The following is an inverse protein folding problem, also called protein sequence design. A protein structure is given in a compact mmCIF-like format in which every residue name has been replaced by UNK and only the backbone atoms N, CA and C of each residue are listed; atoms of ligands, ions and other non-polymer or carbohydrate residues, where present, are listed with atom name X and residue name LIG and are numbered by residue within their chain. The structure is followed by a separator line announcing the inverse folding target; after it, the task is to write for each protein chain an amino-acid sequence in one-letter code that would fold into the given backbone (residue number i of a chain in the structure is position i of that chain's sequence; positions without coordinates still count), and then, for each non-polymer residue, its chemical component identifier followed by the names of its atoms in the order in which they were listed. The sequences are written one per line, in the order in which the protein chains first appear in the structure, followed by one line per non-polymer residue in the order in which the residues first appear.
data_IF_710788890597
#
_entry.id   IF_710788890597
#
_cell.length_a   1.000
_cell.length_b   1.000
_cell.length_c   1.000
_cell.angle_alpha   90.00
_cell.angle_beta   90.00
_cell.angle_gamma   90.00
#
_symmetry.space_group_name_H-M   'P 1'
#
loop_
_entity.id
_entity.type
_entity.pdbx_description
1 polymer ?
#
# COMPACT_ATOMS: atom_id res chain seq x y z
N UNK A 1 -24.21 7.64 3.94
CA UNK A 1 -25.62 6.93 4.87
C UNK A 1 -26.31 5.85 4.44
N UNK A 2 -26.94 5.59 5.52
CA UNK A 2 -27.43 4.20 5.81
C UNK A 2 -28.91 3.91 5.41
N UNK A 3 -29.48 3.07 4.73
CA UNK A 3 -30.57 2.82 4.23
C UNK A 3 -31.27 1.78 5.19
N UNK A 4 -32.66 1.83 5.53
CA UNK A 4 -33.74 0.96 5.95
C UNK A 4 -34.02 0.22 5.24
N UNK A 5 -33.97 -0.93 5.45
CA UNK A 5 -34.19 -2.13 4.68
C UNK A 5 -34.79 -3.49 5.35
N UNK A 6 -36.11 -4.07 4.40
CA UNK A 6 -36.49 -5.08 5.61
C UNK A 6 -35.62 -6.48 5.61
N UNK A 7 -35.15 -7.53 6.60
CA UNK A 7 -35.11 -8.95 6.45
C UNK A 7 -35.50 -9.52 6.02
N UNK A 8 -35.54 -10.98 5.68
CA UNK A 8 -36.12 -12.04 5.27
C UNK A 8 -37.20 -11.98 6.50
N UNK A 9 -37.53 -12.00 7.38
CA UNK A 9 -38.46 -12.50 8.52
C UNK A 9 -39.27 -10.75 8.65
N UNK A 10 -39.08 -10.15 8.15
CA UNK A 10 -40.00 -8.71 7.67
C UNK A 10 -39.37 -8.09 8.79
N UNK A 11 -38.40 -7.45 9.92
CA UNK A 11 -37.90 -6.49 10.40
C UNK A 11 -37.09 -5.83 9.95
N UNK A 12 -37.84 -4.31 10.31
CA UNK A 12 -36.60 -3.53 9.37
C UNK A 12 -35.22 -2.91 10.19
N UNK A 13 -34.44 -3.33 9.09
CA UNK A 13 -32.61 -2.74 9.46
C UNK A 13 -32.41 -1.70 8.94
N UNK A 14 -31.07 -0.89 9.98
CA UNK A 14 -30.66 0.39 9.51
C UNK A 14 -29.28 -0.76 9.13
N UNK A 15 -29.47 -0.48 7.77
CA UNK A 15 -28.40 -0.98 6.59
C UNK A 15 -27.24 0.09 6.10
N UNK A 16 -26.00 -0.53 6.17
CA UNK A 16 -24.93 0.55 5.14
C UNK A 16 -24.13 -0.29 4.02
N UNK A 17 -24.11 0.28 3.19
CA UNK A 17 -23.21 -0.45 2.04
C UNK A 17 -21.41 -0.32 2.45
N UNK A 18 -20.65 -1.48 2.63
CA UNK A 18 -20.00 -1.52 3.64
C UNK A 18 -18.48 -0.86 2.14
N UNK A 19 -17.93 -0.32 2.24
CA UNK A 19 -16.08 -0.44 1.55
C UNK A 19 -15.09 -1.46 2.57
N UNK A 20 -15.39 -2.49 2.08
CA UNK A 20 -14.71 -3.71 2.79
C UNK A 20 -13.20 -3.60 2.59
N UNK A 21 -12.99 -3.40 0.98
CA UNK A 21 -11.34 -3.89 0.48
C UNK A 21 -11.25 -2.83 -1.01
N UNK A 22 -10.38 -2.17 -0.75
CA UNK A 22 -9.94 -1.26 -1.92
C UNK A 22 -8.40 -2.21 -2.07
N UNK A 23 -8.12 -2.57 -3.38
CA UNK A 23 -7.12 -3.30 -3.62
C UNK A 23 -6.67 -2.33 -4.83
N UNK A 24 -5.22 -1.66 -4.68
CA UNK A 24 -4.97 -0.78 -5.57
C UNK A 24 -3.19 -0.97 -5.70
N UNK A 25 -2.54 -0.03 -5.94
CA UNK A 25 -0.61 -0.35 -6.45
C UNK A 25 -0.59 1.14 -5.63
N UNK A 26 0.51 1.39 -4.61
CA UNK A 26 0.85 2.62 -4.24
C UNK A 26 0.38 3.77 -4.15
N UNK A 27 0.50 4.09 -5.42
CA UNK A 27 0.24 5.55 -5.62
C UNK A 27 -1.47 5.50 -5.73
N UNK A 28 -1.89 4.62 -6.36
CA UNK A 28 -3.54 5.12 -6.00
C UNK A 28 -3.91 4.68 -4.39
N UNK A 29 -3.23 3.68 -3.31
CA UNK A 29 -3.52 3.52 -2.15
C UNK A 29 -3.31 5.06 -1.50
N UNK A 30 -2.32 5.92 -1.84
CA UNK A 30 -2.24 7.05 -1.32
C UNK A 30 -3.01 7.96 -2.16
N UNK A 31 -3.18 7.76 -3.12
CA UNK A 31 -4.88 9.05 -4.00
C UNK A 31 -5.65 9.08 -3.13
N UNK A 32 -5.92 7.98 -2.92
CA UNK A 32 -7.17 7.13 -1.81
C UNK A 32 -7.39 7.87 -0.36
N UNK A 33 -6.31 7.16 0.00
CA UNK A 33 -6.11 7.55 1.73
C UNK A 33 -5.73 9.05 1.86
N UNK A 34 -5.33 9.91 0.59
CA UNK A 34 -5.53 11.36 0.49
C UNK A 34 -3.52 11.76 1.04
N UNK A 35 -3.05 10.71 0.61
CA UNK A 35 -1.60 10.93 1.55
C UNK A 35 -0.78 11.41 0.57
N UNK A 36 0.61 11.45 0.66
CA UNK A 36 1.28 12.44 -0.16
C UNK A 36 2.05 11.10 -0.54
N UNK A 37 3.55 11.41 -1.10
CA UNK A 37 4.25 10.16 -1.65
C UNK A 37 5.14 10.25 -0.30
N UNK A 38 6.03 9.19 -0.07
CA UNK A 38 6.80 9.24 1.03
C UNK A 38 6.12 9.15 2.40
N UNK A 39 5.14 8.95 2.53
CA UNK A 39 4.44 8.35 4.15
C UNK A 39 4.03 6.73 3.75
N UNK A 40 3.34 5.95 4.54
CA UNK A 40 3.09 4.62 4.55
C UNK A 40 1.24 5.56 4.42
N UNK A 41 0.62 4.52 3.19
CA UNK A 41 -1.42 4.73 3.20
C UNK A 41 -1.68 4.15 4.26
N UNK A 42 -1.12 3.46 5.04
CA UNK A 42 -1.91 2.65 6.22
C UNK A 42 -1.89 3.37 7.42
N UNK A 43 -0.25 3.51 7.64
CA UNK A 43 -0.12 3.81 9.69
C UNK A 43 0.70 5.16 9.31
N UNK A 44 1.13 5.42 9.87
CA UNK A 44 0.96 6.75 10.55
C UNK A 44 3.22 7.06 10.37
N UNK A 45 3.16 6.25 9.55
CA UNK A 45 4.57 6.09 9.22
C UNK A 45 5.50 6.81 8.16
N UNK A 46 6.39 7.49 8.32
CA UNK A 46 7.10 8.75 7.31
C UNK A 46 8.30 7.66 6.41
N UNK A 47 8.65 7.97 5.77
CA UNK A 47 9.83 7.60 4.46
C UNK A 47 11.37 7.11 5.35
N UNK A 48 11.65 8.26 6.81
CA UNK A 48 12.62 8.18 7.20
C UNK A 48 12.44 6.79 8.28
N UNK A 49 11.16 6.34 8.83
CA UNK A 49 10.79 5.48 9.49
C UNK A 49 10.81 4.16 8.80
N UNK A 50 10.24 4.05 7.56
CA UNK A 50 10.31 2.58 6.80
C UNK A 50 11.15 1.26 7.11
N UNK A 51 12.43 1.82 7.72
CA UNK A 51 13.30 0.79 8.07
C UNK A 51 13.65 0.98 9.76
N UNK A 52 13.04 1.25 10.45
CA UNK A 52 12.74 0.89 11.94
C UNK A 52 11.90 -0.12 11.90
N UNK A 53 12.62 -0.76 13.30
CA UNK A 53 11.76 -1.81 14.36
C UNK A 53 10.52 -1.59 14.77
N UNK A 54 9.57 -0.48 14.83
CA UNK A 54 8.88 0.51 15.59
C UNK A 54 7.66 0.28 14.73
N UNK A 55 6.70 -0.74 15.16
CA UNK A 55 5.30 -0.75 14.59
C UNK A 55 4.55 0.75 14.68
N UNK A 56 4.68 1.39 13.73
CA UNK A 56 3.58 2.77 13.44
C UNK A 56 2.24 2.61 13.80
N UNK A 57 1.48 3.52 14.49
CA UNK A 57 0.40 3.19 14.60
C UNK A 57 -0.15 3.32 13.64
N UNK A 58 -1.23 2.96 13.50
CA UNK A 58 -2.38 3.12 12.09
C UNK A 58 -3.51 4.25 11.88
N UNK A 59 -3.35 4.52 11.01
CA UNK A 59 -3.83 6.09 10.42
C UNK A 59 -5.01 6.20 10.31
N UNK A 60 -5.98 6.99 11.39
CA UNK A 60 -7.16 7.10 11.10
C UNK A 60 -7.73 8.12 10.35
N UNK A 61 -8.92 7.67 9.37
CA UNK A 61 -9.54 8.30 8.53
C UNK A 61 -9.63 9.99 8.76
N UNK A 62 -10.43 9.95 10.07
CA UNK A 62 -10.75 11.18 11.38
C UNK A 62 -9.24 12.23 11.67
N UNK A 63 -7.95 11.70 11.81
CA UNK A 63 -7.26 12.43 11.90
C UNK A 63 -6.68 12.85 10.39
N UNK A 64 -6.96 12.17 8.89
CA UNK A 64 -6.53 12.75 7.88
C UNK A 64 -7.40 14.06 7.36
N UNK A 65 -9.39 13.75 7.73
CA UNK A 65 -9.81 14.85 7.67
C UNK A 65 -9.71 15.78 8.29
N UNK A 66 -9.02 15.45 10.13
CA UNK A 66 -8.44 16.86 10.73
C UNK A 66 -8.18 17.57 9.99
N UNK A 67 -6.83 17.20 9.05
CA UNK A 67 -5.93 17.78 8.89
C UNK A 67 -6.47 18.38 7.66
N UNK A 68 -7.01 17.84 7.00
CA UNK A 68 -7.86 18.41 5.79
C UNK A 68 -8.16 19.70 5.66
N UNK A 69 -9.35 19.50 6.96
CA UNK A 69 -10.10 20.69 7.68
C UNK A 69 -9.12 22.17 7.74
N UNK A 70 -7.97 21.74 8.64
CA UNK A 70 -7.22 22.85 9.09
C UNK A 70 -6.18 23.31 8.06
N UNK A 71 -6.58 22.64 6.78
CA UNK A 71 -5.69 23.11 5.45
C UNK A 71 -6.69 24.29 5.01
N UNK A 72 -7.65 23.88 5.13
CA UNK A 72 -8.58 24.29 4.23
C UNK A 72 -9.33 25.52 4.97
N UNK A 73 -9.80 25.56 6.05
CA UNK A 73 -9.69 27.07 7.42
C UNK A 73 -8.30 28.12 6.96
N UNK A 74 -7.22 27.90 6.28
CA UNK A 74 -6.29 28.92 5.96
C UNK A 74 -6.01 29.23 4.23
N UNK A 75 -6.10 28.11 3.69
CA UNK A 75 -6.55 28.56 2.17
C UNK A 75 -7.58 27.52 1.22
N UNK A 76 -8.13 28.42 0.94
CA UNK A 76 -9.20 27.71 -0.19
C UNK A 76 -8.54 26.63 -1.45
N UNK A 77 -9.29 25.35 -1.32
CA UNK A 77 -8.55 24.62 -2.54
C UNK A 77 -9.30 25.07 -3.85
N UNK A 78 -9.51 26.27 -4.24
CA UNK A 78 -9.46 26.83 -5.12
C UNK A 78 -8.16 27.21 -5.70
N UNK A 79 -7.24 28.15 -4.63
CA UNK A 79 -6.00 27.66 -5.06
C UNK A 79 -5.07 26.67 -5.02
N UNK A 80 -5.17 26.30 -5.94
CA UNK A 80 -4.51 24.65 -6.29
C UNK A 80 -2.74 24.86 -5.76
N UNK A 81 -2.02 26.19 -6.24
CA UNK A 81 -0.85 25.66 -5.32
C UNK A 81 -0.57 26.12 -4.23
N UNK A 82 -1.43 26.55 -3.89
CA UNK A 82 -0.98 27.57 -1.90
C UNK A 82 -1.27 26.12 -1.11
N UNK A 83 -2.30 25.83 -1.84
CA UNK A 83 -3.12 24.45 -1.30
C UNK A 83 -2.19 23.19 -0.79
N UNK A 84 -2.04 23.17 -2.56
CA UNK A 84 -0.82 22.02 -2.07
C UNK A 84 0.14 21.99 -1.69
N UNK A 85 0.74 23.13 -1.41
CA UNK A 85 1.53 23.55 -0.35
C UNK A 85 1.68 22.93 0.81
N UNK A 86 0.39 23.43 1.61
CA UNK A 86 0.28 23.60 2.76
C UNK A 86 -0.36 22.50 3.30
N UNK A 87 -1.03 21.60 2.31
CA UNK A 87 -1.47 20.21 2.42
C UNK A 87 -0.04 18.78 2.65
N UNK A 88 1.00 19.33 2.05
CA UNK A 88 1.99 18.78 2.07
C UNK A 88 3.13 18.90 3.39
N UNK A 89 2.69 20.00 4.12
CA UNK A 89 3.28 20.39 5.74
C UNK A 89 2.34 19.33 6.31
N UNK A 90 1.36 18.75 6.17
CA UNK A 90 0.65 17.82 6.69
C UNK A 90 0.64 16.59 6.15
N UNK A 91 1.42 15.92 5.15
CA UNK A 91 1.78 14.85 4.23
C UNK A 91 0.25 14.39 3.68
N UNK A 92 -0.69 15.06 3.23
CA UNK A 92 -1.85 15.20 2.34
C UNK A 92 -1.02 15.33 0.82
N UNK A 93 -1.94 14.90 -0.55
CA UNK A 93 -1.91 14.88 -1.52
C UNK A 93 -2.58 16.21 -2.21
N UNK A 94 -3.24 16.63 -1.43
CA UNK A 94 -4.19 17.51 -2.09
C UNK A 94 -5.74 17.58 -1.97
N UNK A 95 -6.28 16.31 -2.16
CA UNK A 95 -7.41 16.41 -2.02
C UNK A 95 -7.92 16.88 -0.82
N UNK A 96 -9.04 17.31 -1.12
CA UNK A 96 -9.77 18.17 0.24
C UNK A 96 -11.08 17.50 0.43
N UNK A 97 -11.76 16.36 -0.43
CA UNK A 97 -12.64 16.12 -0.28
C UNK A 97 -12.69 14.54 -0.44
N UNK A 98 -12.62 13.47 0.60
CA UNK A 98 -12.27 12.36 0.16
C UNK A 98 -13.64 11.27 0.04
N UNK A 99 -13.82 10.62 -1.13
CA UNK A 99 -14.93 9.73 -1.51
C UNK A 99 -15.13 9.12 -0.39
N UNK A 100 -14.46 8.77 0.45
CA UNK A 100 -15.01 7.58 1.74
C UNK A 100 -15.58 8.10 3.55
N UNK A 101 -15.12 9.75 3.29
CA UNK A 101 -15.46 10.09 4.31
C UNK A 101 -17.34 10.48 4.54
N UNK A 102 -17.88 10.15 3.78
CA UNK A 102 -19.40 9.78 4.13
C UNK A 102 -19.74 8.51 3.92
N UNK A 103 -18.90 7.34 3.87
CA UNK A 103 -19.33 6.15 3.60
C UNK A 103 -19.27 5.18 5.64
N UNK A 104 -20.28 5.27 5.91
CA UNK A 104 -20.42 4.30 7.04
C UNK A 104 -19.54 3.42 7.29
N UNK A 105 -18.49 3.55 8.76
CA UNK A 105 -17.75 2.45 9.03
C UNK A 105 -16.48 2.25 8.07
N UNK A 106 -16.04 3.07 7.35
CA UNK A 106 -15.14 3.40 6.43
C UNK A 106 -14.11 3.67 6.49
N UNK A 107 -12.63 3.60 6.85
CA UNK A 107 -11.50 3.89 7.43
C UNK A 107 -10.84 3.44 6.69
N UNK A 108 -9.29 3.76 5.78
CA UNK A 108 -8.38 3.89 4.90
C UNK A 108 -7.69 2.53 5.64
N UNK A 109 -7.45 2.72 6.64
CA UNK A 109 -6.13 1.67 7.38
C UNK A 109 -6.83 0.29 7.54
N UNK A 110 -8.45 0.47 7.75
CA UNK A 110 -9.33 -1.16 7.32
C UNK A 110 -10.05 -1.48 6.34
N UNK A 111 -9.99 -0.38 5.33
CA UNK A 111 -9.78 -1.32 3.51
C UNK A 111 -9.00 -1.55 2.65
N UNK A 112 -8.26 -0.56 2.82
CA UNK A 112 -7.23 -0.87 1.96
C UNK A 112 -6.00 -2.02 2.64
N UNK A 113 -5.92 -2.77 1.12
CA UNK A 113 -5.98 -4.32 1.42
C UNK A 113 -4.42 -4.12 0.40
N UNK A 114 -3.46 -4.99 1.61
CA UNK A 114 -2.31 -4.94 0.36
C UNK A 114 -2.60 -5.68 -0.57
N UNK A 115 -2.24 -4.86 -2.28
CA UNK A 115 -2.13 -5.93 -3.02
C UNK A 115 -0.84 -6.89 -3.53
N UNK A 116 -1.63 -7.79 -3.52
CA UNK A 116 -0.33 -8.81 -3.94
C UNK A 116 0.38 -9.09 -4.74
N UNK A 117 0.86 -8.43 -5.66
CA UNK A 117 1.94 -8.24 -6.88
C UNK A 117 2.94 -7.16 -6.20
N UNK A 118 2.66 -5.90 -5.82
CA UNK A 118 3.56 -5.28 -5.48
C UNK A 118 4.63 -5.32 -3.90
N UNK A 119 2.98 -5.59 -3.08
CA UNK A 119 3.37 -5.64 -2.13
C UNK A 119 4.26 -6.93 -1.31
N UNK A 120 4.14 -8.32 -2.32
CA UNK A 120 4.13 -9.23 -1.66
C UNK A 120 5.22 -9.96 -2.78
N UNK A 121 5.25 -10.10 -4.42
CA UNK A 121 6.11 -10.34 -5.75
C UNK A 121 6.85 -9.83 -5.60
N UNK A 122 6.67 -8.28 -5.84
CA UNK A 122 7.52 -7.32 -6.62
C UNK A 122 9.18 -6.99 -4.66
N UNK A 123 8.17 -7.30 -3.55
CA UNK A 123 8.75 -6.94 -2.56
C UNK A 123 9.81 -8.24 -2.25
N UNK A 124 9.35 -9.31 -2.31
CA UNK A 124 10.53 -10.45 -2.11
C UNK A 124 12.27 -10.04 -2.90
N UNK A 125 11.56 -9.56 -4.05
CA UNK A 125 13.43 -9.48 -4.92
C UNK A 125 14.13 -8.33 -4.74
N UNK A 126 13.20 -7.18 -4.28
CA UNK A 126 13.90 -5.86 -3.90
C UNK A 126 14.47 -5.85 -2.13
N UNK A 127 14.12 -7.13 -1.61
CA UNK A 127 14.06 -7.02 -0.07
C UNK A 127 14.96 -8.40 0.22
N UNK A 128 13.58 -9.26 0.22
CA UNK A 128 14.33 -10.79 0.89
C UNK A 128 15.34 -11.80 -0.15
N UNK A 129 15.30 -11.52 -1.50
CA UNK A 129 16.17 -12.11 -1.81
C UNK A 129 17.33 -11.36 -1.40
N UNK A 130 17.51 -10.14 -1.93
CA UNK A 130 18.75 -9.24 -1.49
C UNK A 130 19.65 -9.51 -0.27
N UNK A 131 18.35 -9.31 0.95
CA UNK A 131 18.69 -10.06 2.48
C UNK A 131 19.52 -11.37 2.09
N UNK A 132 19.27 -12.26 1.04
CA UNK A 132 19.47 -13.76 1.48
C UNK A 132 20.82 -13.33 0.69
N UNK A 133 21.15 -12.86 -0.51
CA UNK A 133 22.43 -13.17 -0.91
C UNK A 133 23.26 -12.04 0.05
N UNK A 134 23.08 -11.08 0.77
CA UNK A 134 23.96 -10.66 1.79
C UNK A 134 24.24 -11.44 2.55
N UNK A 135 23.17 -12.42 3.31
CA UNK A 135 23.87 -13.54 4.28
C UNK A 135 24.15 -14.78 3.99
N UNK A 136 24.08 -15.03 2.95
CA UNK A 136 24.63 -16.57 2.29
C UNK A 136 25.81 -16.05 1.55
N UNK A 137 25.83 -15.12 0.87
CA UNK A 137 26.64 -14.62 -0.08
C UNK A 137 26.69 -15.26 -1.51
N UNK A 138 26.57 -14.34 -2.50
CA UNK A 138 25.84 -14.25 -4.08
C UNK A 138 26.68 -15.60 -4.80
N UNK A 139 27.92 -16.04 -4.11
CA UNK A 139 28.21 -17.08 -5.09
C UNK A 139 27.74 -18.76 -4.91
N UNK A 140 27.55 -18.56 -3.57
CA UNK A 140 26.85 -19.77 -2.64
C UNK A 140 25.07 -19.93 -3.16
N UNK A 141 24.71 -18.92 -2.91
CA UNK A 141 23.17 -18.58 -3.19
C UNK A 141 23.22 -19.32 -5.02
N UNK A 142 23.67 -18.42 -5.88
CA UNK A 142 23.78 -18.86 -7.21
C UNK A 142 24.22 -20.49 -7.96
N UNK A 143 25.00 -20.82 -6.76
CA UNK A 143 25.10 -22.26 -6.48
C UNK A 143 24.32 -23.30 -6.78
N UNK A 144 23.63 -23.06 -5.52
CA UNK A 144 22.25 -23.54 -4.90
C UNK A 144 21.30 -23.75 -6.05
N UNK A 145 20.97 -22.13 -6.87
CA UNK A 145 20.06 -21.54 -7.70
C UNK A 145 20.40 -23.15 -8.94
N UNK A 146 21.23 -22.75 -9.38
CA UNK A 146 22.39 -24.22 -10.38
C UNK A 146 22.37 -25.46 -10.30
N UNK A 147 22.03 -25.87 -9.11
CA UNK A 147 21.71 -27.47 -8.59
C UNK A 147 20.49 -27.79 -8.74
N UNK A 148 19.40 -26.43 -8.35
CA UNK A 148 17.72 -26.51 -8.42
C UNK A 148 16.96 -27.74 -9.61
N UNK A 149 16.61 -28.41 -9.23
CA UNK A 149 16.19 -29.29 -9.97
C UNK A 149 15.00 -28.74 -11.01
N UNK A 150 14.35 -28.40 -11.99
CA UNK A 150 13.44 -27.11 -12.89
C UNK A 150 12.37 -28.04 -13.24
N UNK A 151 11.32 -27.63 -12.23
CA UNK A 151 10.05 -28.23 -13.13
C UNK A 151 9.22 -28.15 -13.92
N UNK A 152 8.97 -28.52 -15.09
CA UNK A 152 7.79 -28.40 -16.06
C UNK A 152 7.41 -26.80 -15.70
N UNK A 153 7.48 -25.66 -16.66
CA UNK A 153 7.27 -24.45 -17.06
C UNK A 153 8.13 -23.28 -16.10
N UNK A 154 9.29 -23.79 -15.13
CA UNK A 154 9.69 -22.66 -14.52
C UNK A 154 11.28 -23.01 -15.48
N UNK A 155 11.85 -21.55 -15.23
CA UNK A 155 13.13 -21.08 -15.75
C UNK A 155 14.34 -21.76 -14.88
N UNK A 156 15.10 -22.12 -15.70
CA UNK A 156 16.33 -22.74 -15.12
C UNK A 156 17.31 -21.30 -14.63
N UNK A 157 18.30 -21.70 -13.62
CA UNK A 157 18.97 -20.44 -13.32
C UNK A 157 20.29 -20.82 -13.70
N UNK A 158 20.82 -21.03 -14.77
CA UNK A 158 22.08 -21.91 -14.67
C UNK A 158 23.55 -20.78 -14.65
N UNK A 159 23.33 -19.67 -14.26
CA UNK A 159 24.72 -18.23 -14.07
C UNK A 159 23.59 -17.71 -12.80
N UNK A 160 23.52 -18.64 -12.14
CA UNK A 160 22.37 -18.29 -10.78
C UNK A 160 21.57 -17.19 -10.87
N UNK A 161 20.88 -16.32 -9.92
CA UNK A 161 19.78 -15.02 -9.68
C UNK A 161 20.33 -13.53 -9.21
N UNK A 162 21.84 -13.69 -8.84
CA UNK A 162 22.46 -12.51 -8.25
C UNK A 162 22.93 -11.50 -9.32
N UNK A 163 23.49 -11.90 -10.59
CA UNK A 163 23.27 -11.14 -11.68
C UNK A 163 22.56 -11.18 -12.60
N UNK A 164 21.24 -11.08 -12.33
CA UNK A 164 20.04 -10.52 -13.02
C UNK A 164 19.76 -9.42 -12.91
N UNK A 165 20.20 -8.37 -13.74
CA UNK A 165 19.25 -6.94 -13.62
C UNK A 165 18.07 -6.12 -14.38
N UNK A 166 18.01 -7.26 -15.12
CA UNK A 166 16.58 -6.99 -15.81
C UNK A 166 15.32 -8.16 -15.21
N UNK A 167 14.31 -8.22 -14.42
CA UNK A 167 13.50 -9.33 -14.23
C UNK A 167 12.24 -9.23 -14.85
N UNK A 168 11.46 -10.00 -15.43
CA UNK A 168 10.09 -10.07 -15.95
C UNK A 168 9.33 -10.96 -14.77
N UNK A 169 7.87 -10.54 -14.68
CA UNK A 169 6.88 -11.08 -13.77
C UNK A 169 7.15 -12.69 -13.42
N UNK A 170 7.74 -12.94 -14.64
CA UNK A 170 7.95 -14.78 -14.54
C UNK A 170 9.14 -15.15 -13.73
N UNK A 171 10.23 -14.37 -14.00
CA UNK A 171 11.42 -14.28 -13.48
C UNK A 171 10.98 -14.23 -11.75
N UNK A 172 9.93 -13.26 -11.30
CA UNK A 172 9.96 -13.13 -9.77
C UNK A 172 9.02 -14.36 -9.37
N UNK A 173 8.39 -15.28 -10.15
CA UNK A 173 7.38 -16.43 -9.83
C UNK A 173 8.32 -17.39 -9.87
N UNK A 174 9.60 -17.39 -10.75
CA UNK A 174 10.46 -18.63 -10.44
C UNK A 174 11.82 -18.57 -9.57
N UNK A 175 11.76 -17.78 -8.72
CA UNK A 175 12.92 -17.68 -7.76
C UNK A 175 12.14 -17.74 -6.28
N UNK A 176 10.50 -17.57 -6.39
CA UNK A 176 9.74 -17.28 -5.13
C UNK A 176 9.53 -19.11 -4.97
#
# INVERSE_FOLDING_TARGET
MGIMMNDPVGNSRYCFTPLVSYIADTPEELLVTCMCSNVSPVTTATRDQFEDDFHHPLRKGLSTITHIKAVMRSVSPANVSEFSMMCKKFNLNGIHEPSWQEWALSDPSSFITPEPLHHLHHMFWDHDLQWTIFVVGANELDFHFMLLQVSIGYRSFKDGVSTLKQISGRDHRNVQ
#
